data_IF_734328658195
#
_entry.id   IF_734328658195
#
_cell.length_a   1.000
_cell.length_b   1.000
_cell.length_c   1.000
_cell.angle_alpha   90.00
_cell.angle_beta   90.00
_cell.angle_gamma   90.00
#
_symmetry.space_group_name_H-M   'P 1'
#
loop_
_entity.id
_entity.type
_entity.pdbx_description
1 polymer ?
#
# COMPACT_ATOMS: atom_id res chain seq x y z
N UNK A 1 -12.48 -4.36 14.00
CA UNK A 1 -13.75 -4.29 12.95
C UNK A 1 -13.21 -3.64 11.70
N UNK A 2 -12.69 -4.21 10.43
CA UNK A 2 -12.04 -4.18 9.17
C UNK A 2 -13.63 -2.82 8.92
N UNK A 3 -12.27 -1.87 8.49
CA UNK A 3 -12.96 -0.41 7.78
C UNK A 3 -13.94 -1.04 6.55
N UNK A 4 -14.99 -0.77 6.22
CA UNK A 4 -15.15 -1.30 4.65
C UNK A 4 -14.79 -0.28 3.63
N UNK A 5 -13.56 -0.84 2.72
CA UNK A 5 -13.44 0.24 1.45
C UNK A 5 -14.17 1.09 1.12
N UNK A 6 -13.95 2.29 0.68
CA UNK A 6 -14.41 3.64 0.52
C UNK A 6 -14.40 3.54 -1.35
N UNK A 7 -15.56 3.72 -1.92
CA UNK A 7 -16.33 3.84 -2.46
C UNK A 7 -14.86 4.35 -4.00
N UNK A 8 -13.58 5.05 -3.55
CA UNK A 8 -12.65 5.31 -4.39
C UNK A 8 -11.45 3.74 -4.25
N UNK A 9 -11.77 3.21 -3.19
CA UNK A 9 -10.55 2.37 -2.96
C UNK A 9 -11.06 0.79 -3.64
N UNK A 10 -12.40 0.54 -4.38
CA UNK A 10 -12.77 -0.48 -4.55
C UNK A 10 -11.73 -0.95 -6.15
N UNK A 11 -11.61 0.87 -7.17
CA UNK A 11 -11.24 0.12 -8.16
C UNK A 11 -9.98 0.29 -8.40
N UNK A 12 -9.17 0.31 -7.09
CA UNK A 12 -7.62 0.22 -6.81
C UNK A 12 -7.27 -0.70 -6.29
N UNK A 13 -7.87 -2.20 -6.35
CA UNK A 13 -7.63 -3.48 -5.58
C UNK A 13 -6.48 -4.18 -6.81
N UNK A 14 -5.49 -4.52 -6.37
CA UNK A 14 -4.96 -5.85 -6.99
C UNK A 14 -6.14 -6.85 -6.99
N UNK A 15 -6.35 -7.24 -8.74
CA UNK A 15 -7.24 -8.42 -8.69
C UNK A 15 -6.60 -9.63 -8.98
N UNK A 16 -5.30 -9.68 -7.99
CA UNK A 16 -4.81 -10.68 -7.68
C UNK A 16 -4.79 -11.28 -5.88
N UNK A 17 -3.83 -10.38 -5.35
CA UNK A 17 -3.60 -10.49 -3.89
C UNK A 17 -5.52 -9.64 -3.17
N UNK A 18 -6.31 -8.61 -3.84
CA UNK A 18 -7.29 -8.32 -2.80
C UNK A 18 -7.18 -7.09 -2.46
N UNK A 19 -5.87 -6.50 -2.52
CA UNK A 19 -5.51 -5.24 -1.46
C UNK A 19 -5.28 -4.07 -2.36
N UNK A 20 -5.19 -3.05 -1.38
CA UNK A 20 -5.07 -1.42 -1.70
C UNK A 20 -3.19 -1.25 -0.95
N UNK A 21 -2.53 -1.31 -1.70
CA UNK A 21 -1.41 -0.88 -1.04
C UNK A 21 -0.46 0.04 -1.51
N UNK A 22 0.53 0.78 -1.19
CA UNK A 22 1.11 1.53 -1.48
C UNK A 22 2.45 0.55 -1.75
N UNK A 23 3.23 1.61 -3.06
CA UNK A 23 4.68 0.84 -3.46
C UNK A 23 4.32 0.80 -5.47
N UNK A 24 5.09 -0.34 -5.95
CA UNK A 24 5.21 -0.21 -7.54
C UNK A 24 3.72 -1.79 -7.73
N UNK A 25 3.49 -0.08 -8.45
CA UNK A 25 2.14 -1.12 -9.52
C UNK A 25 2.70 -1.31 -11.09
N UNK A 26 2.60 -2.86 -11.34
CA UNK A 26 2.28 -2.87 -12.88
C UNK A 26 1.01 -2.92 -13.63
N UNK A 27 1.65 -2.47 -15.32
CA UNK A 27 0.46 -2.53 -16.09
C UNK A 27 0.30 -3.33 -17.41
N UNK A 28 -0.04 -3.85 -17.65
CA UNK A 28 -0.33 -4.86 -18.73
C UNK A 28 -0.27 -4.10 -20.08
N UNK A 29 -0.23 -4.23 -21.36
CA UNK A 29 -0.25 -3.10 -22.22
C UNK A 29 -2.16 -2.84 -22.87
N UNK A 30 -2.98 -3.44 -22.45
CA UNK A 30 -4.35 -3.59 -22.28
C UNK A 30 -4.89 -2.71 -21.45
N UNK A 31 -3.70 -1.96 -20.07
CA UNK A 31 -4.18 -0.90 -19.09
C UNK A 31 -4.50 -1.64 -17.82
N UNK A 32 -4.61 -2.82 -17.73
CA UNK A 32 -4.72 -3.91 -16.32
C UNK A 32 -3.77 -3.32 -15.23
N UNK A 33 -3.94 -3.05 -13.98
CA UNK A 33 -2.97 -2.83 -13.40
C UNK A 33 -2.83 -3.80 -12.47
N UNK A 34 -1.84 -4.54 -11.51
CA UNK A 34 -1.82 -5.43 -10.50
C UNK A 34 -0.50 -5.07 -9.55
N UNK A 35 -0.50 -5.52 -8.36
CA UNK A 35 0.67 -5.20 -7.88
C UNK A 35 2.18 -5.74 -8.00
N UNK A 36 3.42 -5.38 -7.80
CA UNK A 36 4.86 -5.86 -8.55
C UNK A 36 5.03 -7.15 -7.65
N UNK A 37 4.45 -7.52 -6.44
CA UNK A 37 4.56 -8.49 -5.38
C UNK A 37 4.04 -9.37 -6.55
N UNK A 38 2.53 -9.47 -7.11
CA UNK A 38 1.90 -10.50 -7.40
C UNK A 38 2.38 -10.72 -8.76
N UNK A 39 2.63 -9.55 -9.56
CA UNK A 39 3.21 -9.86 -10.75
C UNK A 39 4.94 -10.82 -10.53
N UNK A 40 5.23 -10.38 -10.00
CA UNK A 40 6.76 -11.68 -9.57
C UNK A 40 6.21 -12.73 -9.26
N UNK A 41 5.21 -13.25 -8.82
CA UNK A 41 4.97 -14.45 -8.49
C UNK A 41 3.96 -15.26 -9.35
N UNK A 42 3.27 -14.44 -10.40
CA UNK A 42 2.89 -15.41 -11.95
C UNK A 42 3.52 -16.56 -12.68
N UNK A 43 3.30 -17.67 -12.41
CA UNK A 43 3.82 -18.22 -12.87
C UNK A 43 4.12 -18.42 -14.84
N UNK A 44 3.54 -18.07 -15.40
CA UNK A 44 3.34 -17.89 -16.50
C UNK A 44 3.71 -16.26 -17.34
N UNK A 45 3.81 -15.27 -16.34
CA UNK A 45 3.74 -14.19 -16.37
C UNK A 45 2.82 -13.12 -17.50
N UNK A 46 1.21 -14.16 -17.53
CA UNK A 46 0.33 -13.03 -18.61
C UNK A 46 -0.51 -12.36 -17.57
N UNK A 47 -1.10 -11.26 -18.05
CA UNK A 47 -1.79 -10.37 -17.40
C UNK A 47 -3.01 -11.40 -16.88
N UNK A 48 -3.22 -11.43 -15.10
CA UNK A 48 -4.89 -11.76 -14.50
C UNK A 48 -5.96 -11.45 -15.32
N UNK A 49 -5.76 -10.43 -15.87
CA UNK A 49 -7.83 -10.25 -16.06
C UNK A 49 -7.95 -10.68 -17.55
N UNK A 50 -6.65 -9.92 -18.60
CA UNK A 50 -7.11 -10.40 -20.56
C UNK A 50 -5.86 -11.27 -20.49
N UNK A 51 -5.07 -11.80 -20.48
CA UNK A 51 -4.28 -12.98 -20.64
C UNK A 51 -2.89 -12.50 -21.48
N UNK A 52 -2.47 -11.28 -21.74
CA UNK A 52 -1.92 -10.86 -22.68
C UNK A 52 -0.38 -10.96 -21.94
N UNK A 53 0.51 -11.66 -22.74
CA UNK A 53 1.75 -11.67 -22.22
C UNK A 53 2.84 -10.26 -21.39
N UNK A 54 3.12 -10.22 -20.13
CA UNK A 54 4.02 -9.13 -19.42
C UNK A 54 5.11 -8.80 -19.78
N UNK A 55 5.72 -9.55 -20.88
CA UNK A 55 7.44 -9.47 -20.61
C UNK A 55 8.20 -10.06 -19.61
N UNK A 56 9.46 -9.45 -19.99
CA UNK A 56 10.04 -9.71 -18.75
C UNK A 56 10.18 -8.46 -17.53
N UNK A 57 10.32 -9.15 -16.15
CA UNK A 57 10.04 -8.22 -14.83
C UNK A 57 10.47 -7.43 -14.67
N UNK A 58 12.18 -6.80 -14.67
CA UNK A 58 12.68 -6.33 -15.30
C UNK A 58 12.44 -5.00 -15.95
N UNK A 59 11.18 -5.47 -17.32
CA UNK A 59 10.83 -4.09 -18.24
C UNK A 59 9.32 -4.35 -18.05
N UNK A 60 8.84 -4.67 -17.14
CA UNK A 60 7.58 -4.39 -16.37
C UNK A 60 6.89 -3.00 -16.57
N UNK A 61 5.56 -2.52 -17.03
CA UNK A 61 5.17 -1.26 -17.39
C UNK A 61 4.73 -0.92 -16.09
N UNK A 62 5.63 0.26 -14.85
CA UNK A 62 4.80 0.83 -14.03
C UNK A 62 4.19 2.16 -14.11
N UNK A 63 2.93 1.20 -13.80
CA UNK A 63 1.92 2.59 -13.33
C UNK A 63 1.89 3.22 -12.48
N UNK A 64 2.13 4.89 -12.76
CA UNK A 64 3.08 5.81 -11.65
C UNK A 64 1.27 6.65 -11.04
N UNK A 65 0.33 6.48 -12.52
CA UNK A 65 -1.20 7.04 -12.29
C UNK A 65 -2.16 6.07 -10.99
N UNK A 66 -1.83 4.93 -10.89
CA UNK A 66 -2.30 3.81 -10.13
C UNK A 66 -1.47 4.42 -8.31
N UNK A 67 -0.09 4.56 -8.21
CA UNK A 67 0.25 5.00 -7.01
C UNK A 67 0.41 6.00 -6.85
N UNK A 68 -0.04 6.83 -7.72
CA UNK A 68 -0.60 8.25 -6.98
C UNK A 68 -2.50 8.26 -6.52
N UNK A 69 -2.61 7.49 -7.24
CA UNK A 69 -4.04 7.68 -6.68
C UNK A 69 -4.33 6.79 -5.52
N UNK A 70 -3.67 5.58 -5.06
CA UNK A 70 -3.32 5.32 -3.41
C UNK A 70 -2.25 5.85 -3.18
N UNK A 71 -1.59 6.49 -3.27
CA UNK A 71 -1.18 7.47 -2.47
C UNK A 71 -2.16 8.71 -1.65
N UNK A 72 -2.86 9.02 -2.38
CA UNK A 72 -3.72 10.22 -2.38
C UNK A 72 -5.18 9.52 -1.79
N UNK A 73 -5.29 8.34 -1.16
CA UNK A 73 -6.47 8.03 -0.57
C UNK A 73 -5.93 8.66 0.82
N UNK A 74 -7.28 8.48 1.43
CA UNK A 74 -7.90 9.39 2.67
C UNK A 74 -7.08 8.31 3.92
N UNK A 75 -6.31 8.70 4.89
CA UNK A 75 -5.72 7.63 5.94
C UNK A 75 -5.96 8.76 7.27
N UNK A 76 -6.27 7.99 8.45
CA UNK A 76 -5.88 8.68 9.89
C UNK A 76 -5.12 8.14 10.22
N UNK A 77 -4.29 9.26 11.63
CA UNK A 77 -3.29 8.60 12.37
C UNK A 77 -3.80 7.78 14.05
N UNK A 78 -3.60 6.44 13.63
CA UNK A 78 -4.17 6.03 14.54
C UNK A 78 -4.12 6.72 16.27
N UNK A 79 -3.26 7.20 16.49
CA UNK A 79 -2.48 7.93 17.56
C UNK A 79 -3.04 9.41 18.05
N UNK A 80 -3.19 10.17 16.84
CA UNK A 80 -3.60 11.21 16.99
C UNK A 80 -4.69 11.92 16.01
N UNK A 81 -5.86 11.06 15.23
CA UNK A 81 -6.72 11.26 14.16
C UNK A 81 -6.26 12.05 13.57
N UNK A 82 -5.29 12.84 13.13
CA UNK A 82 -5.20 13.60 11.96
C UNK A 82 -5.64 13.29 10.79
N UNK A 83 -6.55 13.79 10.00
CA UNK A 83 -6.54 13.30 8.79
C UNK A 83 -5.29 13.59 7.68
N UNK A 84 -5.09 12.50 6.75
CA UNK A 84 -4.21 12.55 6.37
C UNK A 84 -4.45 11.98 5.30
N UNK A 85 -3.75 11.65 3.84
CA UNK A 85 -3.41 10.74 3.22
C UNK A 85 -2.55 9.37 3.65
N UNK A 86 -2.60 8.43 2.45
CA UNK A 86 -1.67 7.37 3.00
C UNK A 86 -0.39 7.65 2.38
N UNK A 87 -0.14 8.48 1.74
CA UNK A 87 1.49 8.39 1.36
C UNK A 87 1.84 9.35 3.00
N UNK A 88 1.50 10.26 3.32
CA UNK A 88 1.79 11.49 4.55
C UNK A 88 1.16 10.65 5.62
N UNK A 89 0.87 9.33 5.72
CA UNK A 89 0.67 8.46 7.01
C UNK A 89 2.21 7.94 7.71
N UNK A 90 2.71 7.89 6.35
CA UNK A 90 4.04 6.89 6.24
C UNK A 90 5.00 7.85 7.18
N UNK A 91 5.26 9.07 7.04
CA UNK A 91 6.16 9.93 7.37
C UNK A 91 5.62 10.19 8.85
N UNK A 92 4.07 10.76 8.73
CA UNK A 92 3.68 11.08 9.93
C UNK A 92 3.82 10.19 11.51
N UNK A 93 4.31 8.74 10.87
CA UNK A 93 3.76 7.65 12.28
C UNK A 93 4.94 7.71 13.00
N UNK A 94 6.71 8.33 12.18
CA UNK A 94 7.72 8.67 12.42
C UNK A 94 7.94 9.21 13.62
N UNK A 95 7.11 10.34 13.36
CA UNK A 95 7.27 11.86 14.04
C UNK A 95 5.98 12.28 14.70
N UNK A 96 4.84 11.32 14.76
CA UNK A 96 3.80 11.31 15.48
C UNK A 96 4.36 11.83 17.31
N UNK A 97 3.25 13.18 17.69
CA UNK A 97 3.42 13.24 19.19
C UNK A 97 2.96 12.61 19.98
N UNK A 98 1.66 12.06 19.39
CA UNK A 98 0.83 11.09 20.18
C UNK A 98 1.27 9.84 20.08
N UNK A 99 2.20 9.06 19.60
CA UNK A 99 2.69 7.60 19.37
C UNK A 99 3.73 7.55 20.58
N UNK A 100 2.92 6.43 20.95
CA UNK A 100 3.75 6.05 22.42
C UNK A 100 5.34 5.95 22.44
N UNK A 101 5.74 6.56 23.59
CA UNK A 101 7.71 5.90 23.52
C UNK A 101 8.25 4.77 24.38
N UNK A 102 8.20 3.78 23.93
CA UNK A 102 8.77 2.88 24.74
C UNK A 102 9.96 3.40 25.60
N UNK A 103 9.52 3.27 26.97
CA UNK A 103 10.97 3.74 27.85
C UNK A 103 12.43 2.82 27.66
N UNK A 104 13.67 3.63 27.48
CA UNK A 104 14.39 3.00 27.46
C UNK A 104 15.23 2.47 28.24
N UNK A 105 14.55 2.45 29.68
CA UNK A 105 14.29 1.07 30.49
C UNK A 105 13.20 0.39 30.06
N UNK A 106 12.69 -0.42 29.08
CA UNK A 106 12.00 -1.45 28.78
C UNK A 106 12.85 -2.59 28.93
N UNK A 107 13.65 -2.46 28.83
CA UNK A 107 14.83 -3.70 28.92
C UNK A 107 15.57 -4.03 29.91
N UNK A 108 15.02 -2.97 30.84
CA UNK A 108 15.14 -3.41 32.58
C UNK A 108 14.27 -3.87 33.49
N UNK A 109 12.72 -4.22 32.75
CA UNK A 109 11.74 -3.88 33.38
C UNK A 109 10.40 -2.91 33.75
N UNK A 110 11.17 -1.60 33.04
CA UNK A 110 10.16 -0.64 33.15
C UNK A 110 8.97 -0.91 31.90
N UNK A 111 7.92 -0.65 32.83
CA UNK A 111 6.51 -0.44 32.20
C UNK A 111 5.81 0.64 31.58
N UNK A 112 6.54 1.98 31.70
CA UNK A 112 6.02 3.24 31.32
C UNK A 112 6.13 3.00 29.99
N UNK A 113 4.66 3.90 29.95
CA UNK A 113 4.02 4.68 28.32
C UNK A 113 3.59 5.84 28.52
N UNK A 114 4.34 6.64 27.96
CA UNK A 114 3.85 8.47 27.17
C UNK A 114 4.00 8.69 25.67
#
# INVERSE_FOLDING_TARGET
LARSPSRREEHLECPVCTRVELGVHHQCREGHVFCAECDGQLPSRVCPVCRVPLGELRKAIRSREREQHIAALPAECAHCSSPLTRSELEDHARICPRRPRSCSGAEAGCSWVG
#
